data_IF_063397005204
#
_entry.id   IF_063397005204
#
_cell.length_a   1.000
_cell.length_b   1.000
_cell.length_c   1.000
_cell.angle_alpha   90.00
_cell.angle_beta   90.00
_cell.angle_gamma   90.00
#
_symmetry.space_group_name_H-M   'P 1'
#
loop_
_entity.id
_entity.type
_entity.pdbx_description
1 polymer ?
#
# COMPACT_ATOMS: atom_id res chain seq x y z
N UNK A 1 -9.20 9.37 22.11
CA UNK A 1 -10.09 8.66 20.94
C UNK A 1 -8.26 8.57 19.90
N UNK A 2 -8.67 7.41 19.57
CA UNK A 2 -7.51 6.76 18.47
C UNK A 2 -8.15 7.11 17.07
N UNK A 3 -7.14 6.60 16.11
CA UNK A 3 -7.67 6.86 14.78
C UNK A 3 -8.67 6.00 14.22
N UNK A 4 -8.69 4.81 15.07
CA UNK A 4 -10.16 4.03 14.45
C UNK A 4 -11.15 4.96 14.41
N UNK A 5 -11.73 5.53 16.07
CA UNK A 5 -12.53 6.37 16.17
C UNK A 5 -13.22 7.45 15.83
N UNK A 6 -11.99 8.23 15.39
CA UNK A 6 -11.75 9.25 14.28
C UNK A 6 -12.69 8.75 13.19
N UNK A 7 -11.86 8.18 12.77
CA UNK A 7 -12.48 7.62 11.24
C UNK A 7 -14.36 7.22 11.20
N UNK A 8 -14.23 6.21 12.04
CA UNK A 8 -15.84 5.55 12.26
C UNK A 8 -16.94 7.30 12.42
N UNK A 9 -16.18 8.13 12.72
CA UNK A 9 -17.06 9.33 13.75
C UNK A 9 -16.86 10.33 12.47
N UNK A 10 -16.33 10.05 10.90
CA UNK A 10 -16.14 11.37 10.38
C UNK A 10 -15.21 12.28 10.99
N UNK A 11 -14.23 12.73 11.87
CA UNK A 11 -13.80 13.67 12.47
C UNK A 11 -12.70 13.45 11.64
N UNK A 12 -12.22 13.87 10.86
CA UNK A 12 -10.91 13.45 9.98
C UNK A 12 -10.23 14.59 10.22
N UNK A 13 -10.17 15.68 10.85
CA UNK A 13 -9.87 17.26 11.01
C UNK A 13 -8.18 16.63 10.86
N UNK A 14 -7.30 17.24 10.65
CA UNK A 14 -5.72 16.82 10.62
C UNK A 14 -5.57 15.21 10.69
N UNK A 15 -5.75 14.86 9.39
CA UNK A 15 -5.93 13.35 9.42
C UNK A 15 -5.91 13.25 8.13
N UNK A 16 -4.76 12.42 7.68
CA UNK A 16 -4.85 11.98 6.38
C UNK A 16 -5.18 10.39 5.86
N UNK A 17 -6.14 10.12 4.93
CA UNK A 17 -6.73 8.62 4.68
C UNK A 17 -5.97 8.42 3.19
N UNK A 18 -5.31 7.21 3.65
CA UNK A 18 -4.93 6.31 2.35
C UNK A 18 -5.73 5.76 1.80
N UNK A 19 -5.51 5.13 0.76
CA UNK A 19 -6.12 3.71 0.30
C UNK A 19 -5.18 3.15 -0.46
N UNK A 20 -5.55 1.91 -0.49
CA UNK A 20 -5.00 0.94 -1.52
C UNK A 20 -5.47 0.78 -3.09
N UNK A 21 -4.57 1.18 -4.03
CA UNK A 21 -4.56 1.60 -5.66
C UNK A 21 -5.48 -0.13 -5.54
N UNK A 22 -6.19 0.25 -6.52
CA UNK A 22 -6.80 -0.96 -7.26
C UNK A 22 -6.11 -1.05 -8.47
N UNK A 23 -6.01 -2.46 -8.93
CA UNK A 23 -5.07 -2.98 -10.20
C UNK A 23 -6.29 -2.52 -11.41
N UNK A 24 -5.40 -2.16 -12.16
CA UNK A 24 -6.17 -2.26 -13.70
C UNK A 24 -6.05 -2.97 -14.54
N UNK A 25 -6.68 -3.24 -15.32
CA UNK A 25 -6.74 -4.45 -16.17
C UNK A 25 -5.88 -3.88 -17.59
N UNK A 26 -4.99 -4.94 -17.44
CA UNK A 26 -4.25 -4.70 -18.35
C UNK A 26 -4.66 -6.03 -19.74
N UNK A 27 -4.66 -5.22 -20.98
CA UNK A 27 -5.68 -6.00 -21.95
C UNK A 27 -4.28 -7.08 -22.69
N UNK A 28 -3.30 -6.49 -22.32
CA UNK A 28 -1.72 -7.42 -23.39
C UNK A 28 -1.36 -9.07 -22.71
N UNK A 29 -1.80 -8.66 -20.96
CA UNK A 29 -1.54 -9.85 -20.57
C UNK A 29 -2.93 -10.18 -19.86
N UNK A 30 -3.85 -9.88 -20.17
CA UNK A 30 -4.97 -10.41 -19.34
C UNK A 30 -5.49 -10.24 -18.20
N UNK A 31 -4.51 -9.48 -17.49
CA UNK A 31 -5.24 -9.81 -16.04
C UNK A 31 -4.83 -8.65 -15.42
N UNK A 32 -5.51 -8.08 -13.87
CA UNK A 32 -5.04 -7.18 -13.16
C UNK A 32 -3.88 -6.79 -12.51
N UNK A 33 -3.35 -5.77 -13.19
CA UNK A 33 -2.12 -4.92 -12.67
C UNK A 33 -1.98 -3.94 -12.13
N UNK A 34 -0.85 -3.82 -10.64
CA UNK A 34 -0.24 -2.79 -10.67
C UNK A 34 1.18 -2.12 -11.45
N UNK A 35 1.46 -1.15 -11.54
CA UNK A 35 2.83 -1.03 -12.42
C UNK A 35 3.60 -0.49 -11.20
N UNK A 36 4.78 -1.04 -10.62
CA UNK A 36 5.46 -1.15 -9.59
C UNK A 36 6.99 -0.86 -9.60
N UNK A 37 6.95 -0.23 -10.75
CA UNK A 37 8.02 0.97 -11.50
C UNK A 37 9.52 -0.39 -11.27
N UNK A 38 9.43 -1.49 -11.45
CA UNK A 38 10.65 -2.46 -11.17
C UNK A 38 10.67 -2.81 -9.38
N UNK A 39 10.19 -2.46 -8.76
CA UNK A 39 10.07 -2.40 -7.42
C UNK A 39 9.52 -3.78 -6.94
N UNK A 40 8.63 -4.23 -7.74
CA UNK A 40 8.16 -5.64 -7.40
C UNK A 40 8.78 -6.32 -8.83
N UNK A 41 9.34 -7.76 -8.70
CA UNK A 41 9.31 -8.29 -9.69
C UNK A 41 8.96 -9.77 -9.39
N UNK A 42 8.02 -9.95 -8.11
CA UNK A 42 7.30 -11.31 -8.13
C UNK A 42 6.89 -11.29 -7.79
N UNK A 43 5.30 -12.06 -7.94
CA UNK A 43 4.01 -11.99 -7.57
C UNK A 43 3.55 -12.37 -6.44
N UNK A 44 2.98 -11.13 -5.35
CA UNK A 44 2.61 -11.65 -4.23
C UNK A 44 0.96 -10.76 -3.55
N UNK A 45 0.52 -11.46 -2.83
CA UNK A 45 -0.74 -10.45 -2.30
C UNK A 45 -0.16 -9.40 -1.42
N UNK A 46 1.21 -9.11 -1.45
CA UNK A 46 1.92 -8.59 -0.47
C UNK A 46 1.95 -6.70 -1.39
N UNK A 47 2.23 -7.45 -2.66
CA UNK A 47 2.46 -5.81 -3.64
C UNK A 47 1.66 -4.90 -3.28
N UNK A 48 1.78 -3.90 -2.52
CA UNK A 48 0.57 -2.82 -2.76
C UNK A 48 1.34 -1.18 -2.78
N UNK A 49 0.27 -0.80 -3.06
CA UNK A 49 0.15 1.04 -3.31
C UNK A 49 0.01 1.35 -2.92
N UNK A 50 -0.06 2.73 -1.60
CA UNK A 50 -0.82 3.30 -1.04
C UNK A 50 -1.08 4.87 -1.77
N UNK A 51 -2.03 5.34 -2.02
CA UNK A 51 -1.94 6.73 -2.38
C UNK A 51 -3.58 7.37 -1.63
N UNK A 52 -3.01 8.73 -1.33
CA UNK A 52 -4.22 9.45 -0.83
C UNK A 52 -5.68 9.33 -1.46
N UNK A 53 -6.38 9.32 -0.42
CA UNK A 53 -8.12 8.96 -0.48
C UNK A 53 -8.70 9.77 -1.44
N UNK A 54 -8.08 11.15 -1.34
CA UNK A 54 -8.83 12.45 -1.96
C UNK A 54 -7.24 13.36 -2.65
N UNK A 55 -6.54 12.59 -3.57
CA UNK A 55 -5.53 12.90 -4.56
C UNK A 55 -5.49 11.98 -5.54
N UNK A 56 -4.81 12.46 -6.86
CA UNK A 56 -4.55 11.56 -7.75
C UNK A 56 -4.17 10.60 -7.19
N UNK A 57 -4.64 9.09 -8.28
CA UNK A 57 -4.61 7.79 -7.77
C UNK A 57 -2.98 7.45 -7.82
N UNK A 58 -2.19 8.05 -8.86
CA UNK A 58 -0.90 7.74 -9.52
C UNK A 58 -0.09 8.39 -8.40
N UNK A 59 -0.43 9.30 -7.40
CA UNK A 59 -0.11 9.71 -6.29
C UNK A 59 0.92 8.84 -5.07
N UNK A 60 1.20 7.88 -5.26
CA UNK A 60 1.89 6.68 -4.90
C UNK A 60 2.65 7.11 -3.51
N UNK A 61 2.37 7.22 -2.26
CA UNK A 61 2.96 7.82 -1.21
C UNK A 61 3.83 6.73 0.08
N UNK A 62 3.36 5.42 -0.93
CA UNK A 62 4.19 3.86 -0.14
C UNK A 62 3.73 2.80 -1.31
N UNK A 63 4.71 2.22 -1.37
CA UNK A 63 4.80 1.19 -2.10
C UNK A 63 5.70 -0.12 -1.31
N UNK A 64 4.66 -1.04 -1.57
CA UNK A 64 5.77 -2.88 -1.38
C UNK A 64 5.28 -3.48 -2.25
N UNK A 65 6.86 -4.26 -2.46
CA UNK A 65 7.13 -4.65 -3.43
C UNK A 65 8.06 -6.05 -3.11
N UNK A 66 7.70 -7.57 -3.87
CA UNK A 66 8.25 -8.46 -3.30
C UNK A 66 9.58 -8.76 -4.94
N UNK A 67 10.52 -8.89 -4.19
CA UNK A 67 11.70 -9.02 -5.41
C UNK A 67 12.69 -10.26 -5.04
N UNK A 68 12.37 -10.92 -3.38
CA UNK A 68 12.91 -12.28 -3.60
C UNK A 68 12.45 -12.92 -2.48
N UNK A 69 12.40 -14.21 -2.16
CA UNK A 69 12.23 -14.92 -0.70
C UNK A 69 11.97 -14.24 0.18
N UNK A 70 11.47 -13.97 1.34
CA UNK A 70 11.46 -12.65 2.28
C UNK A 70 12.08 -11.66 2.13
N UNK A 71 11.90 -11.06 0.97
CA UNK A 71 12.75 -9.71 0.53
C UNK A 71 12.31 -8.93 -0.16
N UNK A 72 11.42 -7.67 0.61
CA UNK A 72 10.25 -6.58 -0.28
C UNK A 72 11.41 -5.43 -0.43
N UNK A 73 11.13 -4.61 -1.13
CA UNK A 73 11.25 -3.35 -1.48
C UNK A 73 9.81 -2.80 -0.61
N UNK A 74 10.13 -1.48 0.30
CA UNK A 74 9.39 -0.27 0.99
C UNK A 74 9.96 0.83 0.61
N UNK A 75 9.41 1.39 -0.16
CA UNK A 75 9.44 3.33 -0.67
C UNK A 75 8.33 3.32 -0.04
N UNK A 76 8.60 4.79 0.51
CA UNK A 76 7.57 5.95 1.15
C UNK A 76 8.38 7.26 1.14
N UNK A 77 6.69 8.11 1.10
CA UNK A 77 7.52 9.61 0.58
C UNK A 77 6.62 10.07 1.76
N UNK A 78 6.33 11.40 1.70
CA UNK A 78 5.63 12.56 2.49
C UNK A 78 4.22 11.96 2.54
N UNK A 79 3.76 11.84 3.57
CA UNK A 79 3.93 12.26 4.42
C UNK A 79 4.37 11.25 5.92
N UNK A 80 4.29 9.78 5.12
CA UNK A 80 5.00 8.74 6.07
C UNK A 80 6.04 8.95 6.55
N UNK A 81 6.58 9.05 8.04
CA UNK A 81 8.21 8.66 8.45
C UNK A 81 8.05 7.29 8.38
N UNK A 82 9.82 6.78 8.37
CA UNK A 82 10.22 5.52 8.62
C UNK A 82 9.46 4.57 9.61
N UNK A 83 9.27 5.04 10.34
CA UNK A 83 8.85 3.97 11.75
C UNK A 83 7.12 3.90 10.93
N UNK A 84 6.49 4.67 10.68
CA UNK A 84 5.10 4.50 10.21
C UNK A 84 4.81 3.98 8.91
N UNK A 85 5.95 4.18 8.75
CA UNK A 85 6.40 3.15 6.96
C UNK A 85 6.59 1.49 7.33
N UNK A 86 7.71 1.33 7.93
CA UNK A 86 7.54 0.25 8.57
C UNK A 86 6.96 -0.58 9.29
N UNK A 87 6.40 0.10 10.28
CA UNK A 87 4.92 -0.51 10.84
C UNK A 87 4.04 -0.83 9.70
N UNK A 88 3.58 -0.21 8.71
CA UNK A 88 2.43 -0.46 7.61
C UNK A 88 3.00 -1.77 7.06
N UNK A 89 4.59 -1.92 6.79
CA UNK A 89 4.95 -2.92 5.76
C UNK A 89 4.96 -4.39 6.82
N UNK A 90 4.77 -4.01 7.99
CA UNK A 90 4.81 -5.24 8.83
C UNK A 90 3.41 -5.88 8.88
N UNK A 91 1.92 -4.79 9.47
CA UNK A 91 0.94 -4.82 8.95
C UNK A 91 0.52 -5.53 7.62
N UNK A 92 1.18 -5.07 6.51
CA UNK A 92 0.70 -5.85 4.85
C UNK A 92 1.32 -7.13 5.48
N UNK A 93 2.51 -7.22 5.65
CA UNK A 93 3.24 -8.48 5.77
C UNK A 93 2.71 -9.72 6.33
N UNK A 94 1.56 -9.41 7.90
CA UNK A 94 0.70 -10.19 8.65
C UNK A 94 -0.25 -10.44 7.90
N UNK A 95 -1.33 -9.80 7.77
CA UNK A 95 -2.16 -9.62 6.86
C UNK A 95 -2.58 -10.36 5.77
N UNK A 96 -1.11 -10.28 5.37
CA UNK A 96 -1.29 -11.20 3.76
C UNK A 96 -0.95 -12.53 4.07
N UNK A 97 -0.36 -12.84 5.32
CA UNK A 97 0.32 -14.26 5.69
C UNK A 97 -1.07 -15.09 6.00
N UNK A 98 -2.22 -15.29 4.80
CA UNK A 98 -3.17 -16.33 4.75
C UNK A 98 -2.64 -17.99 5.66
N UNK A 99 -3.15 -17.95 6.72
CA UNK A 99 -3.13 -19.45 7.09
C UNK A 99 -3.55 -19.97 5.98
N UNK A 100 -2.86 -21.14 5.34
CA UNK A 100 -3.45 -21.98 4.56
C UNK A 100 -4.44 -22.93 5.02
#
# INVERSE_FOLDING_TARGET
EGLKDKLAAGKLANTMVFKNREPKWNKESNMYQLDFQGRATLASCKNIQLSPKTGAENDVRFLMGKVHDNTFNVDFAKPFSALQAFAFALIVFDNSSGSF
#
